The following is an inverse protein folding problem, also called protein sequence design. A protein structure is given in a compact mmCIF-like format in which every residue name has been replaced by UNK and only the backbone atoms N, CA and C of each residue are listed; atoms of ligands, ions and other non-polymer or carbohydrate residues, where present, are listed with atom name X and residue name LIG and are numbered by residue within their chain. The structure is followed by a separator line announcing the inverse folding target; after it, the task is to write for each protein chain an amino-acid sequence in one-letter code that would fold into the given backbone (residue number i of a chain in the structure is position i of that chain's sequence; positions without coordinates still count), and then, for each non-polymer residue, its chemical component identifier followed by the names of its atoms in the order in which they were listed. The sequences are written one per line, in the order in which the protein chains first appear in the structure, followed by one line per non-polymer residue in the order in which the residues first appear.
data_IF_838901379451
#
_entry.id   IF_838901379451
#
_cell.length_a   1.000
_cell.length_b   1.000
_cell.length_c   1.000
_cell.angle_alpha   90.00
_cell.angle_beta   90.00
_cell.angle_gamma   90.00
#
_symmetry.space_group_name_H-M   'P 1'
#
loop_
_entity.id
_entity.type
_entity.pdbx_description
1 polymer ?
#
# COMPACT_ATOMS: atom_id res chain seq x y z
N UNK A 1 -2.36 -18.81 8.13
CA UNK A 1 -3.20 -20.53 8.61
C UNK A 1 -4.59 -20.27 8.65
N UNK A 2 -5.54 -21.40 8.80
CA UNK A 2 -6.78 -21.52 8.96
C UNK A 2 -7.64 -21.96 9.82
N UNK A 3 -7.09 -22.14 11.48
CA UNK A 3 -7.22 -22.55 12.42
C UNK A 3 -8.45 -22.49 13.21
N UNK A 4 -8.46 -20.69 12.61
CA UNK A 4 -10.06 -19.88 13.51
C UNK A 4 -11.34 -20.77 12.14
N UNK A 5 -11.26 -21.80 11.33
CA UNK A 5 -12.43 -22.19 10.91
C UNK A 5 -12.95 -20.75 9.25
N UNK A 6 -12.97 -20.24 9.35
CA UNK A 6 -13.28 -18.47 8.77
C UNK A 6 -12.13 -17.88 7.94
N UNK A 7 -11.26 -17.92 7.93
CA UNK A 7 -10.31 -16.64 7.46
C UNK A 7 -8.73 -17.60 7.47
N UNK A 8 -7.90 -16.96 6.60
CA UNK A 8 -6.21 -17.16 6.80
C UNK A 8 -5.89 -16.21 7.39
N UNK A 9 -5.27 -16.69 8.45
CA UNK A 9 -4.29 -15.36 8.95
C UNK A 9 -2.72 -15.35 8.60
N UNK A 10 -1.71 -14.50 9.03
CA UNK A 10 -0.23 -14.30 9.16
C UNK A 10 0.11 -14.84 10.53
N UNK A 11 0.37 -15.57 10.55
CA UNK A 11 1.19 -16.45 11.66
C UNK A 11 2.68 -16.88 11.78
N UNK A 12 3.24 -16.41 12.53
CA UNK A 12 4.88 -16.91 12.28
C UNK A 12 5.22 -17.99 13.79
N UNK A 13 6.53 -18.50 13.55
CA UNK A 13 6.97 -19.25 15.23
C UNK A 13 8.18 -19.00 14.99
N UNK A 14 9.22 -18.78 16.09
CA UNK A 14 10.65 -18.81 16.25
C UNK A 14 11.07 -20.40 15.80
N UNK A 15 12.13 -20.68 15.64
CA UNK A 15 13.05 -21.85 15.13
C UNK A 15 14.53 -21.27 15.64
N UNK A 16 14.40 -22.34 16.71
CA UNK A 16 16.25 -22.58 17.44
C UNK A 16 16.86 -22.92 16.15
N UNK A 17 17.32 -22.53 15.40
CA UNK A 17 18.29 -24.00 14.20
C UNK A 17 19.13 -24.64 15.07
N UNK A 18 19.64 -24.62 16.32
CA UNK A 18 20.62 -25.52 16.66
C UNK A 18 19.80 -26.56 17.31
N UNK A 19 18.80 -26.71 17.93
CA UNK A 19 18.20 -27.43 18.58
C UNK A 19 17.15 -27.88 17.56
N UNK A 20 16.45 -27.44 16.42
CA UNK A 20 14.91 -27.76 15.86
C UNK A 20 14.04 -27.50 16.87
N UNK A 21 14.12 -26.73 17.67
CA UNK A 21 12.47 -26.33 18.96
C UNK A 21 12.22 -25.30 18.28
N UNK A 22 11.10 -25.02 17.37
CA UNK A 22 10.04 -24.36 17.65
C UNK A 22 9.70 -23.35 18.97
N UNK A 23 8.92 -22.24 18.88
CA UNK A 23 8.76 -21.28 19.93
C UNK A 23 7.52 -22.04 20.39
N UNK A 24 7.19 -22.09 21.49
CA UNK A 24 5.89 -22.42 22.13
C UNK A 24 5.05 -21.80 21.97
N UNK A 25 5.45 -19.96 21.96
CA UNK A 25 4.27 -19.31 21.03
C UNK A 25 3.91 -18.75 19.78
N UNK A 26 2.86 -18.47 19.33
CA UNK A 26 2.98 -17.95 17.97
C UNK A 26 2.60 -16.57 18.11
N UNK A 27 2.88 -15.92 16.58
CA UNK A 27 3.33 -14.77 16.84
C UNK A 27 2.06 -14.15 15.52
N UNK A 28 1.41 -13.50 16.48
CA UNK A 28 0.04 -12.72 15.40
C UNK A 28 0.38 -11.65 13.96
N UNK A 29 0.70 -11.41 12.87
CA UNK A 29 0.90 -10.87 12.17
C UNK A 29 -0.23 -9.72 11.59
N UNK A 30 -1.48 -11.09 11.60
CA UNK A 30 -2.70 -10.38 11.37
C UNK A 30 -3.67 -11.68 11.90
N UNK A 31 -4.70 -10.59 12.39
CA UNK A 31 -6.03 -11.54 13.20
C UNK A 31 -7.41 -10.29 12.30
N UNK A 32 -7.41 -9.73 11.68
CA UNK A 32 -8.28 -9.42 11.15
C UNK A 32 -9.40 -10.63 10.59
N UNK A 33 -10.55 -10.47 10.32
CA UNK A 33 -11.86 -11.44 10.27
C UNK A 33 -11.95 -11.68 8.39
N UNK A 34 -10.90 -11.27 7.99
CA UNK A 34 -10.92 -11.15 6.03
C UNK A 34 -9.10 -11.81 5.92
N UNK A 35 -9.26 -12.75 4.57
CA UNK A 35 -8.30 -13.51 4.44
C UNK A 35 -6.92 -13.00 4.03
N UNK A 36 -5.38 -13.11 4.99
CA UNK A 36 -4.75 -12.79 4.61
C UNK A 36 -3.64 -13.97 4.15
N UNK A 37 -3.34 -13.63 2.98
CA UNK A 37 -2.18 -14.97 2.39
C UNK A 37 -0.75 -14.31 1.59
N UNK A 38 -0.33 -15.25 1.48
CA UNK A 38 0.87 -15.25 0.69
C UNK A 38 2.13 -14.27 1.36
N UNK A 39 2.76 -14.61 2.47
CA UNK A 39 3.33 -14.15 3.07
C UNK A 39 4.74 -13.64 2.46
N UNK A 40 5.38 -12.73 2.11
CA UNK A 40 6.69 -12.50 1.67
C UNK A 40 7.21 -12.22 2.76
N UNK A 41 9.06 -12.93 3.43
CA UNK A 41 9.40 -12.78 4.65
C UNK A 41 11.23 -12.42 4.17
N UNK A 42 11.60 -11.64 4.40
CA UNK A 42 12.90 -10.68 4.21
C UNK A 42 13.50 -10.39 5.50
N UNK A 43 14.54 -11.14 5.33
CA UNK A 43 15.82 -10.57 6.39
C UNK A 43 16.26 -9.22 6.11
N UNK A 44 16.77 -8.32 6.57
CA UNK A 44 17.27 -7.04 6.59
C UNK A 44 18.03 -6.64 6.97
N UNK A 45 17.85 -7.46 8.31
CA UNK A 45 19.55 -7.23 9.10
C UNK A 45 19.87 -8.53 10.29
N UNK A 46 20.48 -8.79 10.77
CA UNK A 46 20.97 -9.71 11.75
C UNK A 46 19.62 -9.44 12.85
N UNK A 47 18.73 -10.65 12.79
CA UNK A 47 17.74 -10.72 13.50
C UNK A 47 16.27 -9.56 13.40
N UNK A 48 16.30 -9.21 12.00
CA UNK A 48 15.22 -8.32 12.24
C UNK A 48 15.04 -8.91 10.61
N UNK A 49 13.03 -8.45 10.50
CA UNK A 49 12.55 -9.05 9.13
C UNK A 49 11.50 -8.25 8.84
N UNK A 50 11.36 -7.89 7.49
CA UNK A 50 10.24 -7.34 6.96
C UNK A 50 9.12 -8.74 6.46
N UNK A 51 7.91 -8.55 6.72
CA UNK A 51 6.92 -9.23 6.04
C UNK A 51 5.74 -8.62 5.42
N UNK A 52 5.12 -9.08 3.96
CA UNK A 52 4.63 -8.19 3.27
C UNK A 52 3.78 -9.16 2.60
N UNK A 53 2.49 -9.19 3.04
CA UNK A 53 1.14 -10.16 2.69
C UNK A 53 0.06 -9.66 1.73
N UNK A 54 -1.10 -10.65 1.23
CA UNK A 54 -1.86 -10.21 0.70
C UNK A 54 -3.14 -10.36 1.48
N UNK A 55 -3.96 -9.21 1.43
CA UNK A 55 -4.74 -8.47 2.59
C UNK A 55 -6.48 -7.93 1.71
N UNK A 56 -7.17 -9.24 2.33
CA UNK A 56 -8.80 -9.70 2.16
C UNK A 56 -9.54 -8.22 2.47
N UNK A 57 -9.06 -7.32 3.48
CA UNK A 57 -9.32 -6.52 4.52
C UNK A 57 -10.38 -5.30 3.50
N UNK A 58 -9.98 -5.00 2.17
CA UNK A 58 -10.45 -4.11 1.24
C UNK A 58 -11.82 -4.74 0.52
N UNK A 59 -11.74 -5.95 0.52
CA UNK A 59 -13.18 -6.17 -0.19
C UNK A 59 -14.34 -6.13 1.04
N UNK A 60 -14.59 -5.92 1.99
CA UNK A 60 -15.64 -5.75 2.94
C UNK A 60 -15.55 -3.85 2.96
N UNK A 61 -14.82 -3.29 2.64
CA UNK A 61 -15.06 -1.63 2.39
C UNK A 61 -16.51 -1.69 1.91
N UNK A 62 -17.92 -0.93 2.83
CA UNK A 62 -18.61 -0.58 2.36
C UNK A 62 -18.90 0.73 1.25
N UNK A 63 -17.85 1.12 0.83
CA UNK A 63 -17.65 2.17 -0.20
C UNK A 63 -17.53 1.62 -1.68
N UNK A 64 -18.49 2.15 -2.99
CA UNK A 64 -18.41 0.68 -3.75
C UNK A 64 -17.47 1.80 -4.82
N UNK A 65 -16.67 3.25 -4.34
CA UNK A 65 -15.53 4.01 -4.71
C UNK A 65 -14.16 3.10 -4.77
N UNK A 66 -14.11 2.33 -3.44
CA UNK A 66 -13.13 1.66 -2.98
C UNK A 66 -13.20 -0.03 -2.91
N UNK A 67 -13.49 -0.25 -4.38
CA UNK A 67 -13.77 -1.78 -4.74
C UNK A 67 -12.87 -2.69 -4.70
N UNK A 68 -12.64 -3.27 -3.74
CA UNK A 68 -12.79 -4.66 -3.84
C UNK A 68 -11.80 -5.22 -4.41
N UNK A 69 -10.65 -5.44 -3.83
CA UNK A 69 -9.21 -6.14 -4.10
C UNK A 69 -8.72 -6.46 -3.09
N UNK A 70 -7.70 -7.49 -3.12
CA UNK A 70 -6.49 -7.82 -2.29
C UNK A 70 -5.48 -6.75 -2.35
N UNK A 71 -5.26 -6.07 -1.21
CA UNK A 71 -4.17 -4.91 -0.77
C UNK A 71 -2.97 -5.64 -0.40
N UNK A 72 -1.88 -4.73 -0.41
CA UNK A 72 -0.80 -5.15 0.47
C UNK A 72 -0.40 -4.70 1.73
N UNK A 73 -0.52 -5.37 2.61
CA UNK A 73 -0.14 -4.88 4.33
C UNK A 73 1.29 -5.41 4.62
N UNK A 74 1.90 -5.18 5.54
CA UNK A 74 3.17 -5.03 6.03
C UNK A 74 3.44 -5.22 7.09
N UNK A 75 4.29 -5.83 7.73
CA UNK A 75 4.95 -5.88 9.58
C UNK A 75 6.35 -5.88 9.23
N UNK A 76 7.10 -5.09 10.23
CA UNK A 76 8.67 -5.82 10.42
C UNK A 76 8.45 -6.42 12.05
N UNK A 77 9.37 -7.66 11.94
CA UNK A 77 9.85 -8.26 13.69
C UNK A 77 11.09 -7.68 13.96
N UNK A 78 11.40 -7.92 14.85
CA UNK A 78 12.95 -8.01 15.34
C UNK A 78 12.81 -9.42 16.70
N UNK A 79 13.67 -9.99 16.64
CA UNK A 79 13.93 -10.93 17.36
C UNK A 79 14.06 -10.52 19.09
N UNK A 80 13.39 -11.44 19.81
CA UNK A 80 13.33 -10.78 20.98
C UNK A 80 12.66 -9.45 21.22
N UNK A 81 12.63 -8.70 20.40
CA UNK A 81 11.78 -7.55 20.83
C UNK A 81 9.95 -7.49 20.29
N UNK A 82 10.00 -8.41 19.44
CA UNK A 82 8.45 -9.08 18.59
C UNK A 82 8.02 -8.00 17.75
N UNK A 83 6.97 -7.52 17.33
CA UNK A 83 6.70 -6.98 15.96
C UNK A 83 6.70 -5.43 16.15
N UNK A 84 7.15 -4.64 15.41
CA UNK A 84 7.38 -3.33 15.50
C UNK A 84 6.09 -2.67 14.99
N UNK A 85 5.10 -3.14 14.25
CA UNK A 85 3.88 -2.66 13.99
C UNK A 85 2.71 -3.06 14.87
N UNK A 86 1.88 -2.58 14.96
CA UNK A 86 0.67 -2.87 15.63
C UNK A 86 -0.03 -4.57 14.78
N UNK A 87 -0.91 -5.03 15.54
CA UNK A 87 -1.53 -6.38 14.95
C UNK A 87 -2.11 -5.81 13.69
N UNK A 88 -1.94 -6.80 12.35
CA UNK A 88 -2.74 -6.16 11.07
C UNK A 88 -1.77 -5.34 10.67
N UNK A 89 -0.36 -5.18 11.05
CA UNK A 89 0.45 -4.23 9.89
C UNK A 89 -0.03 -3.02 9.84
N UNK A 90 0.62 -2.90 8.39
CA UNK A 90 0.60 -1.31 7.98
C UNK A 90 0.28 -1.38 6.54
N UNK A 91 -0.65 -0.47 5.82
CA UNK A 91 -1.02 -0.41 4.81
C UNK A 91 0.78 -0.07 3.61
N UNK A 92 0.80 -0.78 2.59
CA UNK A 92 2.07 -0.67 1.69
C UNK A 92 1.28 -0.52 0.44
N UNK A 93 0.54 -1.20 0.04
CA UNK A 93 -0.48 -0.21 -1.36
C UNK A 93 -1.75 -0.92 -1.34
N UNK A 94 -2.58 0.15 -0.96
CA UNK A 94 -3.98 0.13 -1.25
C UNK A 94 -4.50 0.64 -2.26
N UNK A 95 -5.12 -0.34 -3.21
CA UNK A 95 -5.52 0.84 -4.88
C UNK A 95 -6.15 -0.02 -4.97
N UNK A 96 -7.48 0.74 -6.40
CA UNK A 96 -8.66 -0.40 -7.14
C UNK A 96 -7.98 -1.83 -7.30
N UNK A 97 -8.58 -2.63 -7.17
CA UNK A 97 -8.59 -4.02 -7.21
C UNK A 97 -7.39 -4.73 -6.69
N UNK A 98 -6.89 -6.15 -6.98
CA UNK A 98 -5.95 -6.61 -6.44
C UNK A 98 -4.54 -5.73 -6.39
N UNK A 99 -3.75 -5.74 -5.48
CA UNK A 99 -2.24 -5.73 -5.29
C UNK A 99 -2.20 -7.12 -4.79
N UNK A 100 -0.75 -8.36 -6.13
CA UNK A 100 -1.10 -9.74 -5.59
C UNK A 100 0.57 -9.95 -5.91
N UNK A 101 1.29 -10.82 -5.62
CA UNK A 101 2.74 -11.48 -5.98
C UNK A 101 3.99 -10.60 -5.76
N UNK A 102 3.68 -9.81 -4.13
CA UNK A 102 4.75 -9.11 -3.74
C UNK A 102 6.37 -9.71 -3.83
N UNK A 103 7.06 -9.00 -4.23
CA UNK A 103 8.62 -9.61 -3.90
C UNK A 103 9.19 -8.33 -3.48
N UNK A 104 10.20 -8.86 -2.81
CA UNK A 104 11.07 -7.58 -2.45
C UNK A 104 13.23 -7.98 -2.53
N UNK A 105 13.36 -7.05 -3.17
CA UNK A 105 14.52 -7.54 -3.64
C UNK A 105 15.83 -6.24 -2.80
N UNK A 106 16.85 -6.24 -2.17
CA UNK A 106 17.85 -5.20 -1.31
C UNK A 106 18.41 -4.35 -2.98
N UNK A 107 17.99 -3.33 -2.84
CA UNK A 107 18.43 -2.35 -3.89
C UNK A 107 19.69 -1.77 -3.41
N UNK A 108 19.61 -0.93 -2.26
CA UNK A 108 20.97 -0.15 -2.08
C UNK A 108 20.92 0.10 -0.62
N UNK A 109 22.17 -0.28 0.11
CA UNK A 109 22.09 0.36 1.42
C UNK A 109 20.98 -0.53 2.23
N UNK A 110 20.45 0.09 2.77
CA UNK A 110 19.16 0.02 3.61
C UNK A 110 17.94 0.21 2.66
N UNK A 111 18.11 0.33 1.59
CA UNK A 111 16.95 0.24 0.87
C UNK A 111 16.26 -1.12 0.25
N UNK A 112 15.14 -1.49 -0.19
CA UNK A 112 14.53 -2.58 -0.72
C UNK A 112 14.00 -2.15 -2.19
N UNK A 113 14.23 -2.48 -2.80
CA UNK A 113 12.60 -2.84 -4.00
C UNK A 113 11.54 -3.93 -3.69
N UNK A 114 10.48 -3.22 -3.64
CA UNK A 114 8.97 -3.91 -3.37
C UNK A 114 8.50 -3.81 -5.07
N UNK A 115 8.16 -5.19 -5.86
CA UNK A 115 7.36 -4.93 -6.47
C UNK A 115 6.69 -5.92 -6.56
N UNK A 116 5.36 -5.63 -7.22
CA UNK A 116 3.90 -6.43 -7.24
C UNK A 116 3.46 -6.43 -8.62
N UNK A 117 2.42 -7.13 -9.10
CA UNK A 117 1.27 -6.98 -9.82
C UNK A 117 0.15 -6.55 -9.37
N UNK A 118 -0.26 -5.49 -9.86
CA UNK A 118 -1.06 -4.60 -9.74
C UNK A 118 -2.57 -4.55 -10.67
N UNK A 119 -3.69 -4.68 -10.07
CA UNK A 119 -4.82 -4.46 -11.23
C UNK A 119 -5.41 -3.35 -11.18
N UNK A 120 -5.31 -2.15 -11.16
CA UNK A 120 -5.73 -1.03 -10.69
C UNK A 120 -6.55 -0.32 -11.97
N UNK A 121 -5.77 -0.76 -12.89
CA UNK A 121 -6.22 0.03 -13.79
C UNK A 121 -7.53 -1.04 -14.70
N UNK A 122 -7.42 -2.35 -14.58
CA UNK A 122 -8.28 -2.73 -15.46
C UNK A 122 -9.22 -4.05 -14.63
N UNK A 123 -8.87 -4.12 -13.36
CA UNK A 123 -9.17 -5.45 -12.71
C UNK A 123 -9.31 -7.02 -13.07
N UNK A 124 -8.24 -6.87 -14.70
CA UNK A 124 -8.12 -8.38 -15.04
C UNK A 124 -7.06 -8.96 -15.41
N UNK A 125 -6.28 -9.77 -14.98
CA UNK A 125 -5.18 -10.19 -14.69
C UNK A 125 -4.18 -10.38 -15.91
N UNK A 126 -5.23 -10.11 -17.09
CA UNK A 126 -4.24 -10.16 -18.91
C UNK A 126 -3.90 -8.79 -19.07
N UNK A 127 -4.00 -7.79 -18.52
CA UNK A 127 -4.27 -6.62 -18.15
C UNK A 127 -3.79 -5.68 -17.13
N UNK A 128 -2.73 -6.71 -16.28
CA UNK A 128 -1.93 -6.61 -14.99
C UNK A 128 -0.42 -5.58 -15.56
N UNK A 129 -0.28 -4.64 -14.87
CA UNK A 129 0.42 -4.19 -14.43
C UNK A 129 1.85 -4.32 -13.46
N UNK A 130 2.50 -4.06 -13.62
CA UNK A 130 3.73 -4.24 -12.90
C UNK A 130 4.33 -2.73 -12.49
N UNK A 131 3.88 -2.84 -10.68
CA UNK A 131 4.26 -1.41 -10.00
C UNK A 131 5.57 -1.94 -9.18
N UNK A 132 6.14 -0.42 -8.42
CA UNK A 132 7.08 -0.54 -7.38
C UNK A 132 7.74 0.15 -6.76
N UNK A 133 7.78 -0.23 -5.77
CA UNK A 133 8.09 0.87 -4.96
C UNK A 133 9.48 0.68 -4.14
N UNK A 134 10.30 2.05 -3.78
CA UNK A 134 11.48 1.83 -2.67
C UNK A 134 10.93 1.77 -1.37
N UNK A 135 11.22 0.96 -0.73
CA UNK A 135 11.13 0.71 1.01
C UNK A 135 12.15 1.21 1.75
N UNK A 136 12.23 1.82 2.63
CA UNK A 136 13.94 2.08 3.21
C UNK A 136 13.48 0.65 4.91
N UNK A 137 14.43 0.72 5.22
CA UNK A 137 14.73 -0.14 6.60
C UNK A 137 13.96 0.02 7.48
N UNK A 138 14.23 1.56 7.89
CA UNK A 138 13.76 2.56 8.54
C UNK A 138 12.27 2.37 8.85
N UNK A 139 11.60 2.86 7.94
CA UNK A 139 10.56 3.72 7.62
C UNK A 139 9.31 2.24 7.77
N UNK A 140 9.72 0.90 7.91
CA UNK A 140 9.02 -0.04 8.47
C UNK A 140 9.47 -0.44 10.05
N UNK A 141 10.45 -0.46 10.34
CA UNK A 141 11.40 -0.49 11.67
C UNK A 141 10.21 0.19 12.50
N UNK A 142 10.63 1.29 12.15
CA UNK A 142 9.94 2.92 13.04
C UNK A 142 7.96 2.85 13.16
N UNK A 143 7.75 2.08 12.53
CA UNK A 143 6.56 2.07 12.21
C UNK A 143 5.59 2.01 13.25
N UNK A 144 5.96 1.76 14.52
CA UNK A 144 5.48 1.52 16.09
C UNK A 144 4.37 2.87 15.87
N UNK A 145 2.92 2.40 14.92
CA UNK A 145 1.70 3.36 15.41
C UNK A 145 1.61 3.98 14.50
N UNK A 146 2.85 4.61 13.48
CA UNK A 146 2.52 5.42 12.05
C UNK A 146 2.49 4.69 11.44
N UNK A 147 1.69 4.04 10.27
CA UNK A 147 2.55 3.55 8.99
C UNK A 147 2.94 4.29 8.19
N UNK A 148 3.63 3.27 7.23
CA UNK A 148 4.16 4.26 6.19
C UNK A 148 3.44 5.02 5.32
N UNK A 149 3.57 6.01 6.64
CA UNK A 149 3.11 7.52 5.86
C UNK A 149 4.07 7.81 4.82
N UNK A 150 4.26 7.23 3.68
CA UNK A 150 4.37 8.22 2.98
C UNK A 150 3.09 9.25 3.05
N UNK A 151 3.60 10.53 3.32
CA UNK A 151 2.09 11.68 4.24
C UNK A 151 1.48 11.63 2.82
N UNK A 152 0.28 10.44 3.26
CA UNK A 152 -0.73 10.81 2.33
C UNK A 152 -1.12 12.44 2.77
N UNK A 153 -1.52 12.99 1.44
CA UNK A 153 -1.99 14.42 1.59
C UNK A 153 -2.69 14.26 2.48
N UNK A 154 -3.20 15.05 3.50
CA UNK A 154 -4.52 14.91 4.39
C UNK A 154 -5.33 16.00 3.92
N UNK A 155 -5.27 16.86 2.46
CA UNK A 155 -6.27 17.81 2.09
C UNK A 155 -5.59 17.68 0.26
N UNK A 156 -6.75 17.83 -0.56
CA UNK A 156 -6.53 18.37 -1.62
C UNK A 156 -5.75 19.45 -1.60
N UNK A 157 -5.13 19.99 -2.70
CA UNK A 157 -4.18 21.11 -2.94
C UNK A 157 -3.82 21.06 -4.48
N UNK A 158 -3.77 22.15 -5.31
CA UNK A 158 -3.33 22.66 -6.44
C UNK A 158 -1.95 22.89 -6.38
N UNK A 159 -1.39 22.43 -7.09
CA UNK A 159 0.15 22.89 -6.40
C UNK A 159 0.64 23.98 -7.78
N UNK A 160 0.74 23.82 -9.06
CA UNK A 160 1.02 24.40 -10.19
C UNK A 160 0.21 24.12 -11.19
N UNK A 161 0.13 25.45 -12.49
CA UNK A 161 -0.46 25.72 -13.39
C UNK A 161 0.74 25.75 -14.76
N UNK A 162 0.97 25.04 -15.41
CA UNK A 162 2.27 25.45 -15.89
C UNK A 162 2.02 24.98 -17.72
N UNK A 163 2.41 25.57 -19.07
CA UNK A 163 3.00 27.28 -18.38
C UNK A 163 1.64 27.96 -18.20
N UNK A 164 2.59 29.30 -17.64
CA UNK A 164 1.43 30.40 -17.09
C UNK A 164 2.62 31.49 -17.56
N UNK A 165 2.27 32.64 -18.37
CA UNK A 165 1.26 32.48 -19.55
C UNK A 165 1.25 30.88 -20.34
N UNK A 166 0.07 30.64 -20.89
CA UNK A 166 -0.33 28.87 -21.41
C UNK A 166 -0.83 29.52 -22.97
N UNK A 167 -0.19 28.84 -24.11
CA UNK A 167 -0.89 29.23 -25.40
C UNK A 167 -1.01 27.69 -25.92
N UNK A 168 -2.28 27.45 -25.60
CA UNK A 168 -3.09 26.25 -26.37
C UNK A 168 -3.25 25.40 -25.38
N UNK A 169 -2.36 24.87 -24.68
CA UNK A 169 -2.12 24.12 -23.66
C UNK A 169 -1.53 24.29 -22.09
N UNK A 170 -2.55 23.70 -21.22
CA UNK A 170 -1.67 23.73 -19.83
C UNK A 170 -1.73 22.29 -18.88
N UNK A 171 -0.63 22.26 -18.19
CA UNK A 171 -0.60 21.18 -17.23
C UNK A 171 -0.84 21.44 -15.60
N UNK A 172 -1.84 20.47 -14.90
CA UNK A 172 -1.72 21.45 -13.61
C UNK A 172 -1.26 20.04 -12.67
N UNK A 173 -0.11 20.52 -12.05
CA UNK A 173 -0.11 19.14 -10.56
C UNK A 173 -0.94 19.63 -9.25
N UNK A 174 -1.53 18.58 -8.93
CA UNK A 174 -2.55 18.43 -8.25
C UNK A 174 -2.06 17.09 -7.15
N UNK A 175 -2.53 17.43 -5.86
CA UNK A 175 -2.72 16.58 -4.63
C UNK A 175 -3.70 16.02 -4.18
N UNK A 176 -4.16 14.48 -4.31
CA UNK A 176 -5.28 14.01 -3.92
C UNK A 176 -5.57 13.54 -2.46
N UNK A 177 -5.92 13.50 -1.73
CA UNK A 177 -5.25 12.65 -0.19
C UNK A 177 -6.65 11.59 -0.01
N UNK A 178 -7.38 10.89 -1.24
CA UNK A 178 -7.64 9.78 -1.21
C UNK A 178 -8.40 9.36 -2.18
N UNK A 179 -8.12 8.34 -2.84
CA UNK A 179 -9.18 8.07 -4.00
C UNK A 179 -10.52 8.38 -4.50
N UNK A 180 -10.84 9.20 -5.54
CA UNK A 180 -12.27 9.91 -5.78
C UNK A 180 -12.66 10.41 -7.11
N UNK A 181 -13.32 10.60 -7.53
CA UNK A 181 -13.81 11.65 -8.34
C UNK A 181 -13.24 13.29 -8.39
N UNK A 182 -12.47 13.69 -8.94
CA UNK A 182 -12.13 15.05 -9.55
C UNK A 182 -12.64 15.70 -10.31
N UNK A 183 -13.05 16.53 -10.38
CA UNK A 183 -14.35 17.62 -11.35
C UNK A 183 -12.68 18.66 -11.52
N UNK A 184 -12.47 18.86 -12.81
CA UNK A 184 -12.50 20.47 -12.99
C UNK A 184 -12.98 21.02 -13.92
N UNK A 185 -13.18 22.33 -13.46
CA UNK A 185 -14.28 23.26 -14.59
C UNK A 185 -13.44 24.14 -14.77
N UNK A 186 -13.30 24.44 -15.35
CA UNK A 186 -12.64 25.78 -16.57
C UNK A 186 -13.46 26.95 -16.57
N UNK A 187 -13.39 28.13 -16.32
CA UNK A 187 -14.35 29.19 -16.50
C UNK A 187 -13.27 30.34 -17.47
N UNK A 188 -13.62 31.17 -18.07
CA UNK A 188 -13.58 32.61 -18.65
C UNK A 188 -13.71 33.91 -17.71
N UNK A 189 -12.88 35.02 -17.77
CA UNK A 189 -12.97 35.97 -16.79
C UNK A 189 -14.81 36.67 -16.27
N UNK A 190 -15.72 36.05 -17.37
CA UNK A 190 -16.90 36.41 -17.11
C UNK A 190 -17.86 35.67 -16.34
N UNK A 191 -17.02 33.95 -16.05
CA UNK A 191 -18.24 33.19 -15.59
C UNK A 191 -18.15 32.13 -15.91
N UNK A 192 -18.02 32.13 -17.51
CA UNK A 192 -18.53 31.05 -18.59
C UNK A 192 -17.74 29.89 -18.27
N UNK A 193 -18.47 28.72 -18.34
CA UNK A 193 -17.77 27.63 -18.88
C UNK A 193 -17.16 27.53 -19.91
N UNK A 194 -15.93 27.02 -19.61
CA UNK A 194 -14.87 26.70 -20.96
C UNK A 194 -14.70 24.99 -21.09
N UNK A 195 -14.70 24.36 -20.23
CA UNK A 195 -13.95 22.92 -19.92
C UNK A 195 -15.01 22.53 -18.74
N UNK A 196 -15.11 21.34 -18.82
CA UNK A 196 -14.84 20.45 -17.52
C UNK A 196 -14.54 19.20 -17.92
N UNK A 197 -13.80 18.54 -16.82
CA UNK A 197 -13.04 17.69 -17.17
C UNK A 197 -13.65 16.48 -15.88
N UNK A 198 -13.87 15.36 -15.82
CA UNK A 198 -13.92 14.37 -14.69
C UNK A 198 -12.94 12.88 -14.83
N UNK A 199 -12.15 13.23 -13.90
CA UNK A 199 -11.04 12.73 -13.74
C UNK A 199 -11.28 11.73 -12.40
N UNK A 200 -11.41 10.14 -12.38
CA UNK A 200 -10.82 9.18 -11.70
C UNK A 200 -9.56 9.48 -10.87
N UNK A 201 -9.46 9.67 -9.70
CA UNK A 201 -8.36 9.47 -8.83
C UNK A 201 -8.17 8.14 -8.17
N UNK A 202 -7.57 7.07 -8.47
CA UNK A 202 -7.28 5.53 -8.08
C UNK A 202 -6.08 5.69 -6.70
N UNK A 203 -5.44 6.43 -6.93
CA UNK A 203 -4.80 7.01 -5.73
C UNK A 203 -4.19 7.88 -5.48
N UNK A 204 -4.15 8.18 -3.46
CA UNK A 204 -3.82 9.16 -3.21
C UNK A 204 -2.29 9.96 -3.85
N UNK A 205 -2.07 11.08 -3.37
CA UNK A 205 -0.59 11.50 -4.22
C UNK A 205 -0.59 12.26 -5.33
N UNK A 206 0.59 12.63 -5.76
CA UNK A 206 1.06 14.06 -6.74
C UNK A 206 -0.04 13.33 -8.00
N UNK A 207 -0.65 13.84 -8.69
CA UNK A 207 -0.74 14.03 -10.27
C UNK A 207 -0.52 14.93 -11.10
N UNK A 208 -0.69 14.91 -12.44
CA UNK A 208 -0.57 15.43 -13.36
C UNK A 208 -1.25 15.52 -14.70
#
# INVERSE_FOLDING_TARGET
DYRNGTDYNIIGKEININSGNFSSEDIYFSSDTTSQQRPLVKAVAPGEFILIWEDGRGYYNSDPLLINGVDLYGSAFIVGSGRTTGIDGIPISIEYHNQKKAQMTKYNGEDYLLHWIDLRSSGKEELANYYAKTIRRSDILSAGGKGITSSLPNAFSVESAYPNPFNGKISFDFIVPSPGLIEFRVFDINGKLIADYIILSSFPGKHN
#
